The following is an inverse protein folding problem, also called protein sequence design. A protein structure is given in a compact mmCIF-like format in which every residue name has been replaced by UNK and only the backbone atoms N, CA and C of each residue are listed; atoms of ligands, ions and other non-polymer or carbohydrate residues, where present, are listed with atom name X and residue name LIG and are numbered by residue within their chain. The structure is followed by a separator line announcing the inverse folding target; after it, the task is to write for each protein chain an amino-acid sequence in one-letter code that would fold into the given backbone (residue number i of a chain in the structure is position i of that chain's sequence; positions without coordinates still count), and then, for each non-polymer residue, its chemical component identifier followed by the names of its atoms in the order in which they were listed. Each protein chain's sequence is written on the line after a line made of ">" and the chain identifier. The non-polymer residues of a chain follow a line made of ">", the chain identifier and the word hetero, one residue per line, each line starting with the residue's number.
data_IF_861501442935
#
_entry.id   IF_861501442935
#
_cell.length_a   1.000
_cell.length_b   1.000
_cell.length_c   1.000
_cell.angle_alpha   90.00
_cell.angle_beta   90.00
_cell.angle_gamma   90.00
#
_symmetry.space_group_name_H-M   'P 1'
#
loop_
_entity.id
_entity.type
_entity.pdbx_description
1 polymer ?
#
# COMPACT_ATOMS: atom_id res chain seq x y z
N UNK A 1 -10.54 8.10 -29.44
CA UNK A 1 -10.64 7.09 -28.35
C UNK A 1 -9.77 6.40 -28.07
N UNK A 2 -9.42 5.67 -26.64
CA UNK A 2 -8.80 4.61 -26.40
C UNK A 2 -9.37 3.60 -26.25
N UNK A 3 -8.82 2.28 -26.79
CA UNK A 3 -9.86 1.06 -26.13
C UNK A 3 -8.99 0.89 -24.91
N UNK A 4 -9.62 0.48 -23.33
CA UNK A 4 -8.92 -0.07 -22.41
C UNK A 4 -8.87 -1.43 -22.54
N UNK A 5 -7.45 -2.08 -22.10
CA UNK A 5 -7.95 -3.47 -21.72
C UNK A 5 -7.43 -4.14 -20.48
N UNK A 6 -8.26 -4.42 -19.05
CA UNK A 6 -7.79 -5.18 -18.33
C UNK A 6 -7.53 -6.50 -18.12
N UNK A 7 -6.62 -6.80 -17.40
CA UNK A 7 -5.91 -7.91 -16.94
C UNK A 7 -5.32 -7.80 -15.76
N UNK A 8 -6.31 -8.91 -14.98
CA UNK A 8 -5.38 -8.83 -13.80
C UNK A 8 -4.34 -10.61 -14.28
N UNK A 9 -3.07 -10.46 -14.17
CA UNK A 9 -2.21 -11.39 -14.42
C UNK A 9 -2.09 -12.29 -12.98
N UNK A 10 -1.60 -13.58 -13.08
CA UNK A 10 -0.85 -14.50 -12.06
C UNK A 10 0.55 -14.29 -13.02
N UNK A 11 1.78 -14.55 -12.06
CA UNK A 11 3.25 -14.73 -12.67
C UNK A 11 3.62 -15.65 -14.05
N UNK A 12 2.92 -16.58 -13.89
CA UNK A 12 2.43 -17.41 -15.34
C UNK A 12 2.17 -16.96 -16.81
N UNK A 13 1.75 -15.81 -16.81
CA UNK A 13 1.17 -15.41 -18.37
C UNK A 13 2.45 -14.49 -18.83
N UNK A 14 2.74 -14.75 -20.29
CA UNK A 14 3.53 -13.64 -20.64
C UNK A 14 2.83 -12.54 -21.55
N UNK A 15 3.47 -11.51 -20.75
CA UNK A 15 2.99 -10.01 -20.43
C UNK A 15 3.36 -9.40 -21.98
N UNK A 16 4.79 -9.97 -22.71
CA UNK A 16 5.45 -10.25 -24.17
C UNK A 16 4.49 -10.05 -25.21
N UNK A 17 3.62 -11.26 -25.17
CA UNK A 17 2.85 -12.41 -25.79
C UNK A 17 1.46 -11.27 -25.80
N UNK A 18 1.24 -11.33 -24.65
CA UNK A 18 -0.53 -10.14 -24.72
C UNK A 18 0.17 -8.80 -24.86
N UNK A 19 0.50 -8.13 -24.54
CA UNK A 19 1.25 -7.09 -25.75
C UNK A 19 1.85 -6.92 -27.04
N UNK A 20 2.01 -7.50 -27.66
CA UNK A 20 2.31 -8.08 -29.15
C UNK A 20 0.97 -8.32 -29.66
N UNK A 21 0.18 -9.44 -29.26
CA UNK A 21 -0.65 -9.66 -29.84
C UNK A 21 -2.04 -8.80 -30.00
N UNK A 22 -2.21 -7.95 -28.90
CA UNK A 22 -3.11 -6.68 -28.97
C UNK A 22 -2.68 -5.87 -29.53
N UNK A 23 -1.53 -5.52 -29.88
CA UNK A 23 -1.20 -3.89 -30.66
C UNK A 23 -1.46 -3.21 -29.60
N UNK A 24 -0.68 -3.33 -28.44
CA UNK A 24 -1.09 -2.30 -27.66
C UNK A 24 -0.26 -0.75 -27.88
N UNK A 25 -0.85 -0.08 -27.83
CA UNK A 25 -0.13 1.86 -27.84
C UNK A 25 0.30 1.92 -26.44
N UNK A 26 0.27 1.78 -25.40
CA UNK A 26 0.62 1.92 -23.62
C UNK A 26 0.41 1.16 -23.00
N UNK A 27 0.97 0.96 -21.96
CA UNK A 27 0.90 -0.17 -21.19
C UNK A 27 0.90 0.48 -19.26
N UNK A 28 -0.07 0.46 -18.53
CA UNK A 28 0.02 0.93 -17.21
C UNK A 28 0.31 0.09 -16.37
N UNK A 29 1.28 -0.37 -15.51
CA UNK A 29 1.43 -1.94 -14.59
C UNK A 29 1.12 -1.24 -13.18
N UNK A 30 0.53 -1.77 -13.03
CA UNK A 30 -0.06 -1.29 -11.22
C UNK A 30 0.67 -2.21 -10.22
N UNK A 31 1.40 -1.88 -9.20
CA UNK A 31 1.83 -3.10 -8.15
C UNK A 31 3.73 -3.07 -8.66
N UNK A 32 3.89 -4.56 -8.05
CA UNK A 32 5.28 -4.35 -7.88
C UNK A 32 5.70 -6.18 -8.17
N UNK A 33 6.57 -6.22 -9.38
CA UNK A 33 6.78 -7.35 -9.94
C UNK A 33 8.30 -7.78 -9.64
N UNK A 34 9.00 -9.37 -10.15
CA UNK A 34 9.65 -9.46 -10.28
C UNK A 34 10.50 -8.26 -10.91
N UNK A 35 11.98 -8.40 -10.72
CA UNK A 35 13.05 -7.86 -11.93
C UNK A 35 12.78 -8.69 -13.23
N UNK A 36 13.01 -10.19 -13.72
CA UNK A 36 12.59 -10.06 -14.72
C UNK A 36 11.56 -9.60 -15.37
N UNK A 37 10.14 -9.52 -14.94
CA UNK A 37 9.39 -8.72 -15.52
C UNK A 37 10.02 -6.96 -16.47
N UNK A 38 10.36 -6.61 -15.23
CA UNK A 38 10.57 -5.36 -15.97
C UNK A 38 11.74 -5.03 -16.83
N UNK A 39 12.63 -6.09 -16.90
CA UNK A 39 13.49 -6.50 -18.24
C UNK A 39 12.86 -7.30 -19.71
N UNK A 40 11.78 -7.92 -19.27
CA UNK A 40 10.85 -8.45 -20.29
C UNK A 40 10.06 -7.30 -20.90
N UNK A 41 9.48 -6.11 -20.41
CA UNK A 41 8.75 -4.89 -21.00
C UNK A 41 9.49 -3.87 -21.38
N UNK A 42 10.54 -4.08 -21.73
CA UNK A 42 11.87 -3.27 -22.14
C UNK A 42 11.51 -3.63 -23.30
N UNK A 43 11.87 -5.11 -23.70
CA UNK A 43 11.95 -5.34 -25.25
C UNK A 43 10.38 -5.10 -26.01
N UNK A 44 9.47 -4.79 -25.26
CA UNK A 44 8.18 -4.11 -25.97
C UNK A 44 8.65 -2.77 -27.19
N UNK A 45 9.06 -2.10 -26.66
CA UNK A 45 9.19 -0.74 -27.02
C UNK A 45 7.86 0.11 -26.73
N UNK A 46 6.85 0.08 -26.33
CA UNK A 46 6.02 0.44 -25.67
C UNK A 46 6.28 1.02 -25.11
N UNK A 47 5.61 2.47 -24.84
CA UNK A 47 5.58 3.31 -23.53
C UNK A 47 4.64 2.55 -22.67
N UNK A 48 5.22 2.54 -20.95
CA UNK A 48 5.09 1.91 -19.80
C UNK A 48 5.01 2.89 -18.60
N UNK A 49 3.80 2.91 -18.37
CA UNK A 49 4.01 3.86 -16.84
C UNK A 49 3.52 2.63 -15.80
N UNK A 50 5.17 2.56 -14.44
CA UNK A 50 4.27 2.29 -12.92
C UNK A 50 3.84 3.20 -12.49
N UNK A 51 3.03 1.97 -11.52
CA UNK A 51 2.27 2.85 -10.80
C UNK A 51 2.37 1.98 -9.30
N UNK A 52 2.76 2.42 -7.99
CA UNK A 52 2.97 2.16 -6.90
C UNK A 52 4.66 0.86 -6.64
N UNK A 53 5.05 0.83 -7.90
CA UNK A 53 6.26 0.33 -8.24
C UNK A 53 7.64 1.20 -7.39
N UNK A 54 8.84 -0.18 -6.90
CA UNK A 54 10.30 0.45 -6.32
C UNK A 54 11.33 -0.03 -7.57
N UNK A 55 10.56 0.07 -8.75
CA UNK A 55 11.67 -0.50 -9.46
C UNK A 55 12.32 0.77 -9.82
N UNK A 56 14.32 0.28 -9.48
CA UNK A 56 15.20 1.46 -10.01
C UNK A 56 15.59 1.46 -10.70
N UNK A 57 14.64 1.12 -12.08
CA UNK A 57 15.45 1.47 -13.54
C UNK A 57 14.84 2.70 -14.20
N UNK A 58 15.53 3.52 -14.38
CA UNK A 58 14.79 4.73 -15.17
C UNK A 58 14.07 4.49 -16.58
N UNK A 59 14.22 3.76 -17.24
CA UNK A 59 13.57 3.19 -18.83
C UNK A 59 12.10 3.70 -18.38
N UNK A 60 11.65 3.73 -17.32
CA UNK A 60 10.08 3.25 -17.06
C UNK A 60 10.09 5.22 -16.16
N UNK A 61 8.62 5.47 -16.85
CA UNK A 61 7.84 6.57 -15.96
C UNK A 61 7.50 5.96 -14.67
N UNK A 62 7.44 6.39 -13.46
CA UNK A 62 6.93 5.43 -12.39
C UNK A 62 6.11 6.84 -11.50
N UNK A 63 5.16 6.71 -11.23
CA UNK A 63 4.12 7.13 -10.40
C UNK A 63 3.92 6.69 -8.78
N UNK A 64 3.80 6.52 -7.85
CA UNK A 64 4.31 6.49 -6.51
C UNK A 64 4.18 7.81 -5.06
N UNK A 65 3.83 6.70 -4.05
CA UNK A 65 3.87 7.78 -2.82
C UNK A 65 5.19 7.06 -1.98
N UNK A 66 5.54 8.18 -0.77
CA UNK A 66 6.59 7.14 -0.19
C UNK A 66 5.81 6.29 1.12
N UNK A 67 5.70 5.38 0.89
CA UNK A 67 4.93 4.20 1.78
C UNK A 67 5.70 4.30 3.32
N UNK A 68 6.65 4.36 2.92
CA UNK A 68 7.47 4.42 4.76
C UNK A 68 7.40 5.64 5.37
N UNK A 69 7.00 6.77 4.78
CA UNK A 69 6.83 8.14 5.19
C UNK A 69 5.17 8.06 5.80
N UNK A 70 4.67 7.53 4.83
CA UNK A 70 3.23 7.51 4.95
C UNK A 70 2.67 6.05 6.20
N UNK A 71 3.25 5.47 6.55
CA UNK A 71 3.32 4.17 7.60
C UNK A 71 4.26 5.29 9.11
N UNK A 72 4.88 6.06 8.41
CA UNK A 72 5.62 7.22 9.70
C UNK A 72 4.78 7.98 10.41
N UNK A 73 3.90 8.60 9.47
CA UNK A 73 2.77 9.18 10.15
C UNK A 73 1.96 8.67 11.00
N UNK A 74 1.38 7.54 10.16
CA UNK A 74 0.23 6.77 10.76
C UNK A 74 1.04 6.37 12.52
N UNK A 75 2.10 5.99 12.22
CA UNK A 75 2.80 5.58 13.74
C UNK A 75 2.86 6.44 14.84
N UNK A 76 3.24 7.67 14.01
CA UNK A 76 3.58 9.35 14.93
C UNK A 76 2.64 9.53 15.25
N UNK A 77 0.89 9.65 14.66
CA UNK A 77 0.04 9.95 15.33
C UNK A 77 -0.26 9.00 16.62
N UNK A 78 0.00 7.73 16.76
CA UNK A 78 -0.44 7.11 17.43
C UNK A 78 0.23 7.40 18.92
N UNK A 79 1.59 7.82 19.05
CA UNK A 79 2.91 7.86 19.72
C UNK A 79 2.44 9.26 20.48
N UNK A 80 1.92 10.01 19.36
CA UNK A 80 1.72 11.90 20.34
C UNK A 80 0.23 11.47 20.76
N UNK A 81 -0.60 10.52 20.46
CA UNK A 81 -1.65 10.39 21.25
C UNK A 81 -1.64 9.81 22.88
N UNK A 82 0.04 9.86 22.69
CA UNK A 82 0.02 8.45 24.12
C UNK A 82 0.31 7.06 24.13
N UNK A 83 -0.11 6.75 22.83
CA UNK A 83 0.37 5.39 22.93
C UNK A 83 1.65 4.85 22.98
N UNK A 84 2.11 3.70 23.34
CA UNK A 84 3.23 3.23 23.37
C UNK A 84 3.29 1.35 22.78
N UNK A 85 2.13 1.13 23.25
CA UNK A 85 1.63 -0.62 22.68
C UNK A 85 1.49 -0.59 21.72
N UNK A 86 1.95 -0.47 20.68
CA UNK A 86 1.30 -0.25 18.82
C UNK A 86 1.71 -1.72 18.32
N UNK A 87 0.65 -2.12 18.05
CA UNK A 87 0.95 -3.21 16.56
C UNK A 87 0.82 -2.60 15.41
N UNK A 88 1.44 -3.60 14.53
CA UNK A 88 1.35 -3.54 12.89
C UNK A 88 0.60 -4.59 12.40
N UNK A 89 -0.46 -4.33 11.25
CA UNK A 89 -1.20 -5.14 10.94
C UNK A 89 -0.85 -5.13 9.34
N UNK A 90 -0.26 -6.15 9.16
CA UNK A 90 0.42 -6.21 7.03
C UNK A 90 -0.33 -6.88 6.24
N UNK A 91 0.36 -6.95 5.34
CA UNK A 91 0.46 -7.55 3.99
C UNK A 91 1.51 -8.37 4.35
N UNK A 92 1.92 -9.52 3.57
CA UNK A 92 2.89 -10.34 3.26
C UNK A 92 4.00 -9.53 3.48
N UNK A 93 5.11 -9.62 4.03
CA UNK A 93 6.37 -8.71 4.22
C UNK A 93 7.40 -9.25 3.10
N UNK A 94 7.06 -9.32 1.76
CA UNK A 94 8.08 -9.31 1.02
C UNK A 94 9.37 -8.78 0.94
N UNK A 95 10.56 -9.15 0.73
CA UNK A 95 11.78 -8.38 0.03
C UNK A 95 11.17 -7.22 -0.92
N UNK A 96 11.64 -5.71 -1.15
CA UNK A 96 11.44 -5.15 -1.70
C UNK A 96 9.81 -4.31 -1.42
N UNK A 97 9.24 -5.18 -1.15
CA UNK A 97 7.61 -4.70 -1.34
C UNK A 97 7.05 -3.59 -0.24
N UNK A 98 6.12 -3.21 -0.73
CA UNK A 98 5.68 -2.20 -0.18
C UNK A 98 5.39 -2.30 1.18
N UNK A 99 4.55 -3.54 1.52
CA UNK A 99 4.36 -3.74 3.03
C UNK A 99 5.72 -3.66 3.98
N UNK A 100 7.05 -3.72 2.98
CA UNK A 100 8.25 -3.57 4.24
C UNK A 100 8.70 -2.51 4.13
N UNK A 101 8.42 -1.38 2.99
CA UNK A 101 8.56 -0.19 3.30
C UNK A 101 7.42 0.55 4.30
N UNK A 102 6.19 0.16 4.49
CA UNK A 102 5.24 0.25 5.50
C UNK A 102 5.73 0.36 6.85
N UNK A 103 6.48 -0.92 7.21
CA UNK A 103 6.67 -1.73 7.94
C UNK A 103 8.13 -1.17 8.95
N UNK A 104 9.20 -0.75 7.65
CA UNK A 104 10.31 0.48 8.14
C UNK A 104 9.48 1.97 8.99
N UNK A 105 8.67 2.37 8.23
CA UNK A 105 8.12 3.76 8.82
C UNK A 105 7.90 3.23 9.89
N UNK A 106 6.84 2.56 9.93
CA UNK A 106 6.71 2.34 11.95
C UNK A 106 7.41 2.44 12.57
N UNK A 107 8.92 1.37 12.21
CA UNK A 107 9.86 0.95 13.08
C UNK A 107 10.63 2.76 13.20
N UNK A 108 10.76 3.43 12.09
CA UNK A 108 11.45 4.85 12.41
C UNK A 108 10.88 5.58 13.34
N UNK A 109 9.53 5.44 13.13
CA UNK A 109 8.59 6.11 14.41
C UNK A 109 8.52 6.16 15.92
N UNK A 110 8.71 4.27 16.44
CA UNK A 110 9.02 4.25 17.33
C UNK A 110 10.21 4.33 17.97
N UNK A 111 11.21 4.35 17.08
CA UNK A 111 12.96 4.67 16.99
C UNK A 111 12.80 6.28 17.71
N UNK A 112 12.10 7.03 16.86
CA UNK A 112 12.24 8.51 16.96
C UNK A 112 11.80 8.73 18.41
N UNK A 113 10.62 8.05 18.90
CA UNK A 113 9.61 8.65 20.42
C UNK A 113 10.68 7.25 21.76
N UNK A 114 11.33 7.06 21.44
CA UNK A 114 12.64 5.81 22.23
C UNK A 114 11.42 4.77 22.88
N UNK A 115 10.88 3.94 21.70
CA UNK A 115 9.64 3.18 21.81
C UNK A 115 10.49 1.68 21.18
N UNK A 116 10.76 0.59 21.61
CA UNK A 116 11.57 -0.65 21.66
C UNK A 116 10.66 -1.01 20.28
N UNK A 117 11.45 -1.57 19.30
CA UNK A 117 10.04 -2.66 18.37
C UNK A 117 10.55 -4.18 19.22
N UNK A 118 9.14 -4.48 18.71
CA UNK A 118 8.43 -5.79 19.24
C UNK A 118 8.31 -6.46 17.79
N UNK A 119 9.49 -7.41 17.61
CA UNK A 119 8.64 -8.38 16.60
C UNK A 119 7.31 -8.81 16.94
N UNK A 120 7.13 -9.32 17.97
CA UNK A 120 5.56 -9.72 18.78
C UNK A 120 4.68 -9.13 17.94
N UNK A 121 5.01 -7.73 17.84
CA UNK A 121 3.45 -6.86 17.56
C UNK A 121 3.23 -6.78 15.77
N UNK A 122 4.17 -7.19 15.45
CA UNK A 122 3.94 -7.32 13.57
C UNK A 122 2.90 -8.88 13.63
N UNK A 123 1.93 -8.70 12.72
CA UNK A 123 1.08 -9.49 12.66
C UNK A 123 0.90 -9.74 10.87
N UNK A 124 1.08 -10.54 10.17
CA UNK A 124 1.25 -10.93 8.78
C UNK A 124 0.16 -11.62 7.99
N UNK A 125 -0.58 -11.45 7.15
CA UNK A 125 -1.17 -12.14 6.69
C UNK A 125 -1.93 -12.05 5.00
N UNK A 126 -2.85 -11.63 4.54
CA UNK A 126 -3.26 -11.12 2.67
C UNK A 126 -3.81 -9.72 3.14
N UNK A 127 -3.73 -9.22 2.26
CA UNK A 127 -4.42 -7.62 2.21
C UNK A 127 -5.78 -7.72 1.89
N UNK A 128 -6.82 -8.19 2.93
CA UNK A 128 -8.04 -8.03 2.95
C UNK A 128 -8.84 -8.66 4.26
N UNK A 129 -9.96 -8.10 4.46
CA UNK A 129 -10.72 -8.17 5.57
C UNK A 129 -10.99 -9.22 6.22
N UNK A 130 -10.58 -10.43 5.86
CA UNK A 130 -10.37 -12.15 6.75
C UNK A 130 -9.23 -11.77 7.63
N UNK A 131 -8.34 -11.13 6.82
CA UNK A 131 -7.03 -11.05 7.50
C UNK A 131 -7.11 -9.88 8.54
N UNK A 132 -7.33 -9.12 8.28
CA UNK A 132 -8.05 -8.22 9.69
C UNK A 132 -8.39 -8.42 10.61
N UNK A 133 -9.51 -9.30 10.31
CA UNK A 133 -10.80 -9.84 11.45
C UNK A 133 -9.65 -11.06 12.10
N UNK A 134 -9.00 -11.70 11.61
CA UNK A 134 -8.19 -12.78 12.36
C UNK A 134 -6.73 -12.49 12.89
N UNK A 135 -6.39 -11.29 12.70
CA UNK A 135 -5.43 -10.33 12.94
C UNK A 135 -5.36 -10.08 14.59
N UNK A 136 -6.22 -9.22 15.04
CA UNK A 136 -7.33 -8.45 15.49
C UNK A 136 -7.80 -9.45 16.93
N UNK A 137 -8.47 -10.89 16.23
CA UNK A 137 -8.82 -11.74 17.65
C UNK A 137 -7.03 -12.41 17.87
N UNK A 138 -6.47 -12.63 17.19
CA UNK A 138 -5.27 -13.01 17.59
C UNK A 138 -4.10 -11.99 18.72
N UNK A 139 -4.31 -11.15 18.55
CA UNK A 139 -3.76 -9.61 19.04
C UNK A 139 -4.46 -9.65 20.47
N UNK A 140 -6.07 -9.65 20.56
CA UNK A 140 -6.69 -9.55 21.70
C UNK A 140 -7.04 -10.84 22.90
N UNK A 141 -6.10 -12.05 22.13
CA UNK A 141 -6.02 -12.95 23.01
C UNK A 141 -4.73 -13.41 23.94
N UNK A 142 -3.67 -12.30 23.02
CA UNK A 142 -2.19 -12.58 23.48
C UNK A 142 -2.36 -11.20 25.08
N UNK A 143 -0.87 -12.04 25.36
CA UNK A 143 -0.39 -11.46 26.87
C UNK A 143 0.11 -10.14 26.22
N UNK A 144 -0.01 -9.44 24.90
CA UNK A 144 1.24 -8.35 24.50
C UNK A 144 1.12 -6.97 25.33
N UNK A 145 -0.58 -7.03 25.62
CA UNK A 145 -1.22 -5.34 26.06
C UNK A 145 -1.00 -4.48 25.28
N UNK A 146 -0.98 -4.69 23.84
CA UNK A 146 -1.37 -2.99 23.09
C UNK A 146 -2.42 -2.65 23.26
N UNK A 147 -2.75 -1.28 22.76
CA UNK A 147 -3.58 -0.34 22.71
C UNK A 147 -4.36 0.07 21.82
N UNK A 148 -3.07 0.06 20.89
CA UNK A 148 -3.28 0.54 19.35
C UNK A 148 -2.76 -0.19 18.34
N UNK A 149 -3.42 -0.22 17.08
CA UNK A 149 -3.26 -0.71 16.05
C UNK A 149 -2.91 0.32 14.39
N UNK A 150 -1.55 0.47 13.95
CA UNK A 150 -1.10 0.67 12.72
C UNK A 150 -1.47 -0.42 11.78
N UNK A 151 -2.57 -0.35 11.04
CA UNK A 151 -3.41 -1.45 9.76
C UNK A 151 -2.23 -0.66 8.74
N UNK A 152 -1.54 -1.66 7.78
CA UNK A 152 -0.74 -1.18 6.31
C UNK A 152 -1.97 -1.19 5.44
N UNK A 153 -3.40 -1.30 5.92
CA UNK A 153 -4.44 -0.92 4.61
C UNK A 153 -5.63 -0.76 5.18
N UNK A 154 -6.30 0.16 5.35
CA UNK A 154 -7.94 0.00 5.26
C UNK A 154 -8.40 -1.12 5.41
N UNK A 155 -8.33 -1.76 4.36
CA UNK A 155 -9.07 -3.06 4.81
C UNK A 155 -8.67 -3.77 5.55
N UNK A 156 -7.44 -4.09 6.27
CA UNK A 156 -7.17 -4.42 6.91
C UNK A 156 -7.41 -3.99 8.47
N UNK A 157 -7.55 -2.29 8.57
CA UNK A 157 -7.98 -1.92 9.67
C UNK A 157 -9.79 -1.95 9.97
N UNK A 158 -10.14 -2.45 8.71
CA UNK A 158 -12.20 -2.39 8.80
C UNK A 158 -12.57 -4.14 9.24
N UNK A 159 -11.58 -5.09 9.23
CA UNK A 159 -11.40 -6.31 9.94
C UNK A 159 -11.35 -6.11 10.88
N UNK A 160 -10.31 -5.55 11.46
CA UNK A 160 -9.82 -5.41 12.72
C UNK A 160 -10.47 -4.64 13.77
N UNK A 161 -11.29 -3.59 13.07
CA UNK A 161 -12.61 -3.20 14.24
C UNK A 161 -13.36 -4.52 14.15
N UNK A 162 -13.86 -5.32 13.66
CA UNK A 162 -15.09 -6.05 13.78
C UNK A 162 -14.27 -7.19 14.63
N UNK A 163 -13.10 -7.73 13.90
CA UNK A 163 -12.59 -9.03 14.94
C UNK A 163 -11.85 -8.33 16.27
N UNK A 164 -12.12 -7.07 16.78
CA UNK A 164 -11.94 -6.19 18.18
C UNK A 164 -13.29 -6.68 19.00
N UNK A 165 -14.39 -6.19 18.17
CA UNK A 165 -15.80 -5.99 18.37
C UNK A 165 -16.57 -7.92 18.36
N UNK A 166 -16.20 -8.63 17.85
CA UNK A 166 -16.53 -9.86 18.61
C UNK A 166 -15.17 -10.63 19.09
N UNK A 167 -14.39 -10.11 19.87
CA UNK A 167 -13.63 -9.79 21.06
C UNK A 167 -13.99 -9.19 22.63
N UNK A 168 -15.10 -8.67 22.23
CA UNK A 168 -15.87 -7.95 23.42
C UNK A 168 -14.71 -6.43 23.57
N UNK A 169 -13.91 -5.80 22.48
CA UNK A 169 -13.46 -4.59 22.62
C UNK A 169 -13.89 -3.75 21.89
N UNK A 170 -14.19 -2.54 21.98
CA UNK A 170 -14.38 -1.48 21.49
C UNK A 170 -13.32 -0.25 20.70
N UNK A 171 -13.69 -0.28 20.25
CA UNK A 171 -12.71 1.03 18.74
C UNK A 171 -13.50 2.27 18.81
N UNK A 172 -12.86 3.73 19.55
CA UNK A 172 -11.58 3.13 20.00
C UNK A 172 -11.24 3.22 21.60
N UNK A 173 -12.16 3.41 21.83
CA UNK A 173 -12.31 2.92 23.86
C UNK A 173 -11.22 2.59 23.97
N UNK A 174 -10.97 0.85 24.04
CA UNK A 174 -10.04 0.04 24.43
C UNK A 174 -8.83 -0.02 23.59
N UNK A 175 -9.10 -0.23 21.64
CA UNK A 175 -8.08 -0.09 20.89
C UNK A 175 -8.59 0.74 20.12
N UNK A 176 -7.72 2.14 19.69
CA UNK A 176 -7.34 2.94 18.76
C UNK A 176 -6.74 2.02 17.64
N UNK A 177 -7.25 2.47 16.03
CA UNK A 177 -6.89 1.57 15.03
C UNK A 177 -7.07 2.91 14.14
N UNK A 178 -5.37 3.28 13.37
CA UNK A 178 -5.29 4.03 12.22
C UNK A 178 -4.54 3.08 10.99
N UNK A 179 -5.55 3.08 9.57
CA UNK A 179 -5.71 2.90 8.43
C UNK A 179 -4.36 3.19 7.32
N UNK A 180 -4.63 2.63 6.31
CA UNK A 180 -3.73 3.48 5.24
C UNK A 180 -4.92 3.25 3.71
N UNK A 181 -4.84 4.29 3.12
CA UNK A 181 -5.36 4.44 1.96
C UNK A 181 -6.23 5.36 1.77
N UNK A 182 -7.17 5.83 3.42
CA UNK A 182 -8.80 6.36 2.85
C UNK A 182 -9.74 5.67 1.70
N UNK A 183 -9.83 4.46 2.19
CA UNK A 183 -10.92 4.11 0.99
C UNK A 183 -12.02 4.72 1.80
N UNK A 184 -13.06 4.76 0.49
CA UNK A 184 -14.26 5.28 0.26
C UNK A 184 -15.45 4.99 1.73
N UNK A 185 -15.18 3.48 1.69
CA UNK A 185 -15.46 2.96 3.01
C UNK A 185 -15.53 2.99 4.50
N UNK A 186 -14.17 3.42 4.61
CA UNK A 186 -13.64 3.81 5.72
C UNK A 186 -14.40 4.99 6.78
N UNK A 187 -15.03 6.10 6.03
CA UNK A 187 -15.59 6.95 6.13
C UNK A 187 -17.11 6.34 6.89
N UNK A 188 -17.70 5.40 6.34
CA UNK A 188 -19.01 4.87 6.57
C UNK A 188 -18.88 3.99 8.14
N UNK A 189 -17.46 3.51 8.96
CA UNK A 189 -17.79 3.21 10.27
C UNK A 189 -18.13 4.08 10.74
N UNK A 190 -18.61 3.71 12.04
CA UNK A 190 -19.15 4.30 13.89
C UNK A 190 -18.08 4.73 14.78
N UNK A 191 -17.37 4.83 14.73
CA UNK A 191 -16.70 6.01 14.61
C UNK A 191 -16.07 5.98 13.08
N UNK A 192 -15.95 6.79 12.16
CA UNK A 192 -15.06 6.94 11.13
C UNK A 192 -13.55 6.55 11.24
N UNK A 193 -12.74 5.58 10.55
CA UNK A 193 -11.14 5.22 10.65
C UNK A 193 -10.87 6.29 10.32
N UNK A 194 -9.89 6.74 11.51
CA UNK A 194 -8.67 7.64 10.87
C UNK A 194 -7.83 6.89 10.20
N UNK A 195 -7.05 7.20 8.89
CA UNK A 195 -6.57 6.31 7.72
C UNK A 195 -5.74 7.97 7.22
N UNK A 196 -4.30 7.39 6.52
CA UNK A 196 -3.47 7.91 5.28
C UNK A 196 -3.85 7.89 4.25
N UNK A 197 -4.32 9.03 3.69
CA UNK A 197 -4.74 9.43 2.67
C UNK A 197 -3.72 9.08 1.30
N UNK A 198 -4.26 7.93 0.30
CA UNK A 198 -3.68 8.76 -0.90
C UNK A 198 -4.22 8.88 -1.89
N UNK A 199 -3.80 9.36 -2.81
CA UNK A 199 -4.68 10.73 -3.85
C UNK A 199 -4.51 9.25 -5.07
N UNK A 200 -5.76 8.54 -4.96
CA UNK A 200 -5.50 7.42 -5.74
C UNK A 200 -6.22 7.98 -7.29
N UNK A 201 -7.32 8.72 -7.21
CA UNK A 201 -7.81 9.37 -8.35
C UNK A 201 -6.43 10.08 -9.37
N UNK A 202 -5.98 11.26 -8.27
CA UNK A 202 -4.62 11.37 -9.25
C UNK A 202 -3.42 11.18 -9.37
N UNK A 203 -3.12 9.78 -8.91
CA UNK A 203 -2.49 9.00 -9.19
C UNK A 203 -3.11 7.97 -10.23
N UNK A 204 -4.15 8.17 -10.67
CA UNK A 204 -4.53 7.51 -11.93
C UNK A 204 -4.32 8.35 -13.36
N UNK A 205 -5.16 9.82 -12.87
CA UNK A 205 -4.89 10.60 -13.74
C UNK A 205 -3.68 10.80 -14.46
N UNK A 206 -2.29 11.20 -13.04
CA UNK A 206 -1.09 11.43 -13.86
C UNK A 206 -0.44 10.30 -14.58
N UNK A 207 -0.72 9.22 -14.28
CA UNK A 207 -0.41 7.92 -14.96
C UNK A 207 -1.47 7.73 -16.57
N UNK A 208 -2.28 8.01 -16.89
CA UNK A 208 -2.86 8.60 -17.94
C UNK A 208 -2.14 9.54 -18.74
N UNK A 209 -1.88 10.66 -18.34
CA UNK A 209 -1.48 12.01 -18.82
C UNK A 209 -0.20 11.51 -19.19
N UNK A 210 0.72 10.93 -18.11
CA UNK A 210 2.07 10.58 -18.72
C UNK A 210 2.30 9.01 -20.08
N UNK A 211 1.30 8.29 -20.13
CA UNK A 211 1.36 7.64 -21.15
C UNK A 211 1.14 8.26 -22.21
N UNK A 212 0.05 8.89 -22.83
CA UNK A 212 -0.44 9.50 -23.35
C UNK A 212 0.44 10.66 -23.84
N UNK A 213 1.47 11.06 -23.13
CA UNK A 213 2.38 12.11 -23.87
C UNK A 213 3.74 11.13 -24.51
N UNK A 214 4.02 9.86 -24.25
CA UNK A 214 5.12 9.09 -23.95
C UNK A 214 4.58 8.50 -25.29
N UNK A 215 3.06 8.15 -25.67
CA UNK A 215 2.47 7.97 -27.01
C UNK A 215 2.99 8.83 -28.07
N UNK A 216 2.72 10.42 -27.90
CA UNK A 216 2.79 11.30 -28.98
C UNK A 216 4.29 11.27 -29.37
N UNK A 217 4.98 11.12 -27.73
CA UNK A 217 6.29 11.33 -28.12
C UNK A 217 7.11 10.84 -27.35
N UNK A 218 7.76 9.55 -27.80
CA UNK A 218 8.68 8.47 -27.26
C UNK A 218 10.07 8.44 -26.79
N UNK A 219 10.16 9.72 -27.08
CA UNK A 219 11.72 10.82 -26.86
C UNK A 219 11.59 11.40 -25.60
N UNK A 220 10.28 11.85 -25.12
CA UNK A 220 10.26 12.46 -23.84
C UNK A 220 11.29 11.56 -22.94
N UNK A 221 11.83 12.47 -21.71
CA UNK A 221 12.83 11.89 -20.31
C UNK A 221 11.67 11.00 -19.63
N UNK A 222 11.82 10.21 -19.02
CA UNK A 222 11.27 9.02 -18.18
C UNK A 222 11.35 10.28 -16.84
N UNK A 223 10.20 10.10 -15.99
CA UNK A 223 10.16 10.35 -14.84
C UNK A 223 9.43 9.78 -13.86
N UNK A 224 9.84 10.24 -12.31
CA UNK A 224 9.15 9.54 -11.28
C UNK A 224 8.50 10.87 -10.29
N UNK A 225 7.45 10.39 -9.80
CA UNK A 225 6.54 11.03 -9.65
C UNK A 225 6.05 10.85 -7.81
N UNK A 226 6.18 11.46 -6.97
CA UNK A 226 6.03 10.69 -5.65
C UNK A 226 5.04 11.95 -5.25
N UNK A 227 3.70 11.32 -4.79
CA UNK A 227 2.51 12.43 -4.79
C UNK A 227 2.40 12.78 -2.92
N UNK A 228 1.69 13.44 -2.74
CA UNK A 228 1.76 13.50 -1.33
C UNK A 228 0.79 13.30 -0.73
N UNK A 229 1.12 12.73 1.03
CA UNK A 229 0.04 12.21 1.51
C UNK A 229 -0.34 12.81 2.20
N UNK A 230 -1.21 12.38 3.13
CA UNK A 230 -2.35 13.55 4.31
C UNK A 230 -2.95 12.37 5.20
N UNK A 231 -2.81 12.32 6.63
CA UNK A 231 -3.41 11.86 7.73
C UNK A 231 -5.12 12.80 8.18
#
# INVERSE_FOLDING_TARGET
>A
GYHILISATDANESYLTLAKQRNLDGIIVIGMYPDEFYQQMKKTQIPIVLIDSYCNDHYYNNIRIDDAYGSYLAARYLLDCGHRDAAFFAGQLKENGVMKKRLAGYRQALEEFGVPYRESFVFEGQIDYKSGVAMAASLARSSLGATAVVAAADILAIGAVRGFYDAGLRVPEDMSIIGFDDLEISQYLAPGLTTIRQQISLKGQRAVELLLEHIADPSLSKQEEILPLKL
#
